data_IF_000655787837
#
_entry.id   IF_000655787837
#
_cell.length_a   1.000
_cell.length_b   1.000
_cell.length_c   1.000
_cell.angle_alpha   90.00
_cell.angle_beta   90.00
_cell.angle_gamma   90.00
#
_symmetry.space_group_name_H-M   'P 1'
#
loop_
_entity.id
_entity.type
_entity.pdbx_description
1 polymer ?
#
# COMPACT_ATOMS: atom_id res chain seq x y z
N UNK A 1 -21.26 -6.42 11.65
CA UNK A 1 -19.74 -6.84 11.90
C UNK A 1 -19.87 -6.56 12.86
N UNK A 2 -18.85 -6.85 13.98
CA UNK A 2 -18.58 -6.79 15.31
C UNK A 2 -17.73 -5.79 15.60
N UNK A 3 -17.52 -5.60 16.56
CA UNK A 3 -16.43 -4.60 16.85
C UNK A 3 -15.41 -4.38 16.33
N UNK A 4 -14.69 -5.74 16.60
CA UNK A 4 -13.25 -5.78 16.07
C UNK A 4 -12.93 -5.78 14.59
N UNK A 5 -14.17 -6.26 13.50
CA UNK A 5 -14.64 -5.46 12.06
C UNK A 5 -14.81 -3.84 12.02
N UNK A 6 -15.45 -3.08 12.67
CA UNK A 6 -15.44 -1.73 12.70
C UNK A 6 -14.00 -1.15 13.07
N UNK A 7 -13.66 -1.88 13.77
CA UNK A 7 -12.23 -1.31 14.16
C UNK A 7 -10.87 -1.40 13.19
N UNK A 8 -11.13 -2.73 12.69
CA UNK A 8 -10.05 -3.38 11.45
C UNK A 8 -10.22 -2.31 10.18
N UNK A 9 -11.76 -1.99 9.93
CA UNK A 9 -12.24 -1.21 9.11
C UNK A 9 -11.45 0.75 8.57
N UNK A 10 -11.50 0.44 10.34
CA UNK A 10 -11.26 2.03 10.79
C UNK A 10 -9.55 2.11 10.78
N UNK A 11 -9.00 1.71 11.11
CA UNK A 11 -7.52 1.50 10.71
C UNK A 11 -7.06 1.15 9.50
N UNK A 12 -8.56 0.69 8.45
CA UNK A 12 -7.81 0.67 7.18
C UNK A 12 -7.54 1.67 6.81
N UNK A 13 -8.90 2.63 6.49
CA UNK A 13 -9.07 4.34 6.17
C UNK A 13 -8.54 4.74 6.61
N UNK A 14 -7.62 5.11 7.80
CA UNK A 14 -6.61 5.40 8.11
C UNK A 14 -5.38 5.33 7.87
N UNK A 15 -4.96 4.29 7.35
CA UNK A 15 -3.70 3.32 6.76
C UNK A 15 -3.96 4.24 5.19
N UNK A 16 -4.99 3.85 4.57
CA UNK A 16 -5.02 4.38 3.13
C UNK A 16 -5.07 6.05 3.29
N UNK A 17 -5.52 7.18 4.05
CA UNK A 17 -5.44 8.47 4.74
C UNK A 17 -3.99 8.47 4.63
N UNK A 18 -3.48 7.65 5.32
CA UNK A 18 -1.70 8.27 5.59
C UNK A 18 -1.00 7.74 4.73
N UNK A 19 -1.34 6.65 3.91
CA UNK A 19 -0.42 6.25 2.72
C UNK A 19 -0.41 7.37 1.45
N UNK A 20 -1.91 8.16 1.44
CA UNK A 20 -2.04 9.41 0.20
C UNK A 20 -1.57 10.47 1.08
N UNK A 21 -1.14 10.53 2.26
CA UNK A 21 -0.71 11.88 3.26
C UNK A 21 0.68 11.79 2.50
N UNK A 22 1.19 10.60 3.02
CA UNK A 22 2.82 10.65 2.49
C UNK A 22 3.11 10.67 1.46
N UNK A 23 2.42 10.26 0.49
CA UNK A 23 2.73 10.55 -1.03
C UNK A 23 2.39 12.16 -1.53
N UNK A 24 1.52 12.89 -1.04
CA UNK A 24 1.58 13.98 -1.14
C UNK A 24 2.23 14.82 -0.48
N UNK A 25 2.77 14.58 0.48
CA UNK A 25 3.78 15.10 1.16
C UNK A 25 5.41 14.94 1.19
N UNK A 26 5.23 14.10 0.10
CA UNK A 26 7.13 13.68 -0.17
C UNK A 26 8.10 14.82 -0.71
N UNK A 27 8.99 14.72 0.09
CA UNK A 27 9.97 15.81 -0.43
C UNK A 27 10.32 16.09 -1.65
N UNK A 28 10.24 16.85 -2.25
CA UNK A 28 10.55 17.30 -3.49
C UNK A 28 12.03 17.22 -3.78
N UNK A 29 12.89 16.03 -4.23
CA UNK A 29 14.17 15.67 -4.45
C UNK A 29 14.20 15.95 -6.07
N UNK A 30 15.34 15.92 -6.68
CA UNK A 30 15.61 15.81 -8.30
C UNK A 30 16.09 14.42 -8.69
N UNK A 31 15.81 13.97 -9.60
CA UNK A 31 16.69 12.97 -10.36
C UNK A 31 15.85 11.51 -10.09
N UNK A 32 16.50 10.62 -10.31
CA UNK A 32 16.00 8.95 -10.24
C UNK A 32 15.67 9.12 -8.49
N UNK A 33 16.49 9.94 -7.44
CA UNK A 33 15.61 10.04 -5.98
C UNK A 33 14.58 10.07 -6.03
N UNK A 34 13.80 10.87 -6.60
CA UNK A 34 12.75 11.85 -7.28
C UNK A 34 11.79 10.42 -7.58
N UNK A 35 11.95 10.05 -8.72
CA UNK A 35 11.45 8.92 -9.16
C UNK A 35 11.01 7.83 -8.67
N UNK A 36 12.22 7.30 -8.15
CA UNK A 36 12.12 6.03 -7.08
C UNK A 36 11.71 6.14 -5.41
N UNK A 37 11.61 7.54 -5.37
CA UNK A 37 10.61 7.67 -4.03
C UNK A 37 9.03 7.45 -4.31
N UNK A 38 8.79 8.62 -5.59
CA UNK A 38 7.76 8.47 -6.25
C UNK A 38 6.60 6.73 -6.24
N UNK A 39 7.89 6.28 -6.88
CA UNK A 39 7.48 4.36 -6.99
C UNK A 39 6.89 4.00 -5.95
N UNK A 40 8.54 3.90 -5.37
CA UNK A 40 8.20 3.66 -3.75
C UNK A 40 6.58 4.09 -3.30
N UNK A 41 6.68 5.54 -3.24
CA UNK A 41 5.36 6.05 -2.30
C UNK A 41 3.91 5.31 -2.95
N UNK A 42 3.75 4.94 -4.39
CA UNK A 42 2.81 4.37 -5.26
C UNK A 42 2.67 2.85 -4.80
N UNK A 43 3.73 1.75 -4.04
CA UNK A 43 3.97 1.03 -3.53
C UNK A 43 2.94 0.64 -2.20
N UNK A 44 3.65 1.91 -1.49
CA UNK A 44 2.73 2.12 0.07
C UNK A 44 1.23 2.08 -0.36
N UNK A 45 0.82 3.16 -1.03
CA UNK A 45 -0.58 3.17 -1.27
C UNK A 45 -1.36 2.05 -1.17
N UNK A 46 -0.56 1.39 -2.76
CA UNK A 46 -1.11 -0.16 -2.68
C UNK A 46 -1.25 -1.35 -1.54
N UNK A 47 -0.42 -0.94 -0.48
CA UNK A 47 -0.18 -1.56 0.61
C UNK A 47 -1.06 -1.00 1.37
N UNK A 48 -1.50 0.19 1.58
CA UNK A 48 -2.75 0.46 2.47
C UNK A 48 -4.17 0.29 1.65
N UNK A 49 -4.23 0.34 0.41
CA UNK A 49 -5.85 -0.31 -0.05
C UNK A 49 -5.38 -1.93 -0.11
N UNK A 50 -4.48 -2.75 -0.24
CA UNK A 50 -4.98 -4.19 0.07
C UNK A 50 -5.39 -4.34 1.15
N UNK A 51 -5.00 -3.74 2.38
CA UNK A 51 -5.98 -4.16 3.90
C UNK A 51 -7.43 -3.31 4.01
N UNK A 52 -7.44 -2.38 3.06
CA UNK A 52 -8.93 -1.89 3.16
C UNK A 52 -9.54 -3.01 2.28
N UNK A 53 -9.20 -2.95 0.67
CA UNK A 53 -9.54 -3.56 0.20
C UNK A 53 -10.23 -5.20 0.72
N UNK A 54 -9.55 -6.25 1.91
CA UNK A 54 -9.54 -7.17 2.31
C UNK A 54 -10.85 -7.14 3.51
N UNK A 55 -11.04 -6.30 4.39
CA UNK A 55 -12.09 -5.68 5.02
C UNK A 55 -13.22 -5.67 4.21
N UNK A 56 -13.27 -4.71 3.43
CA UNK A 56 -14.26 -4.77 2.77
C UNK A 56 -14.80 -5.96 1.83
N UNK A 57 -13.81 -6.62 1.00
CA UNK A 57 -14.32 -8.29 0.59
C UNK A 57 -14.86 -9.01 1.61
N UNK A 58 -14.16 -8.95 3.04
CA UNK A 58 -14.65 -9.53 3.95
C UNK A 58 -16.09 -9.40 4.36
N UNK A 59 -16.51 -8.01 4.79
CA UNK A 59 -17.02 -7.33 5.80
C UNK A 59 -18.46 -7.03 5.01
N UNK A 60 -18.05 -6.82 3.60
CA UNK A 60 -19.77 -6.36 2.61
C UNK A 60 -19.60 -7.11 1.42
N UNK A 61 -18.98 -7.96 1.22
CA UNK A 61 -18.98 -9.03 -0.14
C UNK A 61 -19.06 -10.44 0.63
N UNK A 62 -18.70 -10.75 1.92
CA UNK A 62 -19.19 -12.34 2.29
C UNK A 62 -18.06 -13.59 1.57
N UNK A 63 -16.96 -12.84 0.78
CA UNK A 63 -15.85 -13.91 0.25
C UNK A 63 -15.28 -14.73 1.45
N UNK A 64 -15.41 -15.42 0.88
CA UNK A 64 -14.37 -17.13 1.61
C UNK A 64 -13.51 -16.88 2.21
N UNK A 65 -12.75 -16.55 3.48
CA UNK A 65 -11.67 -16.63 4.61
C UNK A 65 -10.41 -17.04 3.54
N UNK A 66 -10.26 -18.36 2.92
CA UNK A 66 -9.37 -18.75 2.43
C UNK A 66 -9.28 -17.81 0.90
N UNK A 67 -10.08 -17.28 0.10
CA UNK A 67 -9.99 -16.83 -1.40
C UNK A 67 -9.82 -15.30 -0.83
N UNK A 68 -10.38 -14.96 0.28
CA UNK A 68 -10.18 -13.30 0.69
C UNK A 68 -8.62 -13.10 0.94
N UNK A 69 -8.01 -14.69 1.97
CA UNK A 69 -6.69 -14.29 2.44
C UNK A 69 -5.34 -14.11 1.10
N UNK A 70 -5.83 -15.29 0.39
CA UNK A 70 -5.14 -15.19 -0.97
C UNK A 70 -5.09 -13.55 -1.98
N UNK A 71 -6.09 -12.99 -1.95
CA UNK A 71 -6.22 -11.80 -2.80
C UNK A 71 -5.25 -10.82 -2.17
N UNK A 72 -5.41 -11.29 -0.69
CA UNK A 72 -5.15 -9.77 -0.02
C UNK A 72 -3.38 -10.37 0.14
N UNK A 73 -2.96 -11.36 0.11
CA UNK A 73 -1.00 -11.75 -0.06
C UNK A 73 -0.95 -11.44 -1.40
N UNK A 74 -1.70 -11.19 -2.22
CA UNK A 74 -1.13 -10.79 -3.76
C UNK A 74 -1.26 -9.25 -3.66
N UNK A 75 -2.33 -8.84 -3.66
CA UNK A 75 -2.05 -7.51 -3.35
C UNK A 75 -0.86 -7.09 -2.06
N UNK A 76 -0.80 -7.55 -1.23
CA UNK A 76 0.46 -7.27 -0.57
C UNK A 76 1.68 -7.14 -1.32
N UNK A 77 2.19 -8.80 -1.66
CA UNK A 77 3.19 -9.13 -2.61
C UNK A 77 3.30 -7.73 -4.13
N UNK A 78 2.37 -7.08 -4.46
CA UNK A 78 2.18 -6.37 -5.69
C UNK A 78 2.62 -5.54 -4.90
N UNK A 79 2.33 -4.87 -3.93
CA UNK A 79 2.57 -3.56 -3.37
C UNK A 79 4.48 -3.45 -2.90
N UNK A 80 4.88 -4.70 -2.34
CA UNK A 80 6.52 -4.95 -2.30
C UNK A 80 6.69 -4.89 -2.96
N UNK A 81 6.52 -5.29 -4.77
CA UNK A 81 7.02 -5.49 -6.00
C UNK A 81 7.06 -3.78 -6.24
N UNK A 82 5.91 -2.75 -5.99
CA UNK A 82 6.52 -1.48 -6.21
C UNK A 82 7.67 -0.48 -5.56
N UNK A 83 7.74 -1.12 -4.13
CA UNK A 83 8.52 -0.47 -2.69
C UNK A 83 9.93 -0.93 -3.32
N UNK A 84 10.18 -2.22 -3.67
CA UNK A 84 11.56 -3.11 -4.03
C UNK A 84 11.84 -2.09 -5.60
N UNK A 85 10.83 -1.50 -6.45
CA UNK A 85 11.34 -0.83 -7.64
C UNK A 85 11.68 0.20 -7.54
N UNK A 86 11.00 1.06 -6.58
CA UNK A 86 11.36 2.48 -5.68
C UNK A 86 12.28 2.54 -5.43
N UNK A 87 12.80 1.63 -4.61
CA UNK A 87 14.66 0.99 -4.01
C UNK A 87 15.25 1.34 -5.10
N UNK A 88 15.32 -0.10 -5.84
CA UNK A 88 15.93 0.03 -6.97
C UNK A 88 16.44 1.30 -7.57
N UNK A 89 15.48 2.03 -7.90
CA UNK A 89 15.13 3.18 -9.14
C UNK A 89 16.33 4.18 -8.37
N UNK A 90 16.18 4.63 -6.84
CA UNK A 90 16.81 5.14 -5.82
C UNK A 90 18.32 4.70 -6.00
N UNK A 91 18.01 3.56 -5.94
CA UNK A 91 20.16 3.06 -5.79
C UNK A 91 20.91 3.64 -7.27
N UNK A 92 19.83 3.89 -8.21
CA UNK A 92 20.90 4.19 -9.51
C UNK A 92 21.06 5.71 -8.94
N UNK A 93 20.64 6.60 -8.09
CA UNK A 93 21.32 8.18 -8.31
C UNK A 93 22.63 8.06 -6.91
N UNK A 94 22.52 6.84 -6.90
CA UNK A 94 24.60 6.58 -6.03
C UNK A 94 24.96 5.97 -6.54
N UNK A 95 25.17 5.49 -8.04
CA UNK A 95 25.95 4.44 -8.63
C UNK A 95 26.45 5.81 -9.87
N UNK A 96 25.55 6.78 -9.94
CA UNK A 96 26.44 8.14 -10.74
C UNK A 96 27.27 8.98 -9.93
#
# INVERSE_FOLDING_TARGET
>A
MDLLQITAFLLDILLVFAAIVAFQTRPRIGGELAKGLSILLIGVVILGFAHFIESVLFAFLDVDLEINEVIHRLLVGFGFLWVIFGFVTMNRAFRE
#
